data_IF_454299224366
#
_entry.id   IF_454299224366
#
_cell.length_a   1.000
_cell.length_b   1.000
_cell.length_c   1.000
_cell.angle_alpha   90.00
_cell.angle_beta   90.00
_cell.angle_gamma   90.00
#
_symmetry.space_group_name_H-M   'P 1'
#
loop_
_entity.id
_entity.type
_entity.pdbx_description
1 polymer ?
#
# COMPACT_ATOMS: atom_id res chain seq x y z
N UNK A 1 -1.25 5.00 0.11
CA UNK A 1 -1.70 4.47 -0.67
C UNK A 1 -0.53 4.62 -2.24
N UNK A 2 -0.88 3.22 -3.12
CA UNK A 2 0.20 3.43 -4.27
C UNK A 2 -0.62 3.72 -5.92
N UNK A 3 -0.02 4.62 -6.85
CA UNK A 3 -0.49 4.34 -7.91
C UNK A 3 1.11 3.97 -8.85
N UNK A 4 0.87 2.49 -9.86
CA UNK A 4 1.67 2.39 -10.44
C UNK A 4 1.44 2.81 -11.69
N UNK A 5 2.40 3.91 -12.11
CA UNK A 5 2.39 4.39 -13.36
C UNK A 5 3.67 3.74 -14.37
N UNK A 6 4.17 3.33 -13.49
CA UNK A 6 5.69 2.95 -14.44
C UNK A 6 6.29 4.17 -14.56
N UNK A 7 7.05 4.19 -15.70
CA UNK A 7 7.89 5.25 -16.31
C UNK A 7 7.37 6.52 -16.85
N UNK A 8 5.82 6.21 -17.21
CA UNK A 8 4.80 6.91 -17.77
C UNK A 8 4.59 8.73 -17.30
N UNK A 9 4.52 8.39 -16.02
CA UNK A 9 5.10 10.48 -15.45
C UNK A 9 6.45 10.58 -14.57
N UNK A 10 7.03 9.53 -15.17
CA UNK A 10 8.79 9.52 -14.66
C UNK A 10 8.85 11.14 -14.94
N UNK A 11 9.01 11.72 -16.23
CA UNK A 11 9.35 13.26 -16.74
C UNK A 11 8.27 13.93 -15.91
N UNK A 12 6.83 13.94 -15.98
CA UNK A 12 6.21 14.55 -15.84
C UNK A 12 6.27 15.65 -14.37
N UNK A 13 5.95 16.91 -14.23
CA UNK A 13 6.67 17.70 -12.98
C UNK A 13 5.33 17.19 -12.30
N UNK A 14 5.80 17.41 -10.86
CA UNK A 14 5.50 16.50 -9.92
C UNK A 14 3.64 18.12 -9.69
N UNK A 15 3.27 19.31 -10.11
CA UNK A 15 2.63 20.17 -9.89
C UNK A 15 1.45 19.68 -10.51
N UNK A 16 1.61 19.18 -12.26
CA UNK A 16 1.11 18.68 -12.98
C UNK A 16 0.03 17.39 -12.93
N UNK A 17 0.99 16.32 -12.19
CA UNK A 17 0.25 15.49 -11.57
C UNK A 17 -0.86 15.63 -10.28
N UNK A 18 0.06 16.54 -9.51
CA UNK A 18 -1.40 17.09 -8.35
C UNK A 18 -1.81 17.98 -9.13
N UNK A 19 -2.00 18.72 -9.65
CA UNK A 19 -3.21 19.28 -10.63
C UNK A 19 -4.19 18.42 -10.98
N UNK A 20 -3.85 17.05 -11.79
CA UNK A 20 -4.91 16.72 -12.27
C UNK A 20 -5.28 15.53 -11.43
N UNK A 21 -4.53 15.84 -10.52
CA UNK A 21 -5.08 14.69 -8.94
C UNK A 21 -6.29 15.30 -8.42
N UNK A 22 -5.73 16.61 -8.05
CA UNK A 22 -7.00 17.57 -7.70
C UNK A 22 -7.96 18.25 -7.71
N UNK A 23 -8.39 17.78 -9.57
CA UNK A 23 -8.92 18.32 -10.24
C UNK A 23 -10.23 17.57 -10.58
N UNK A 24 -11.55 17.86 -10.94
CA UNK A 24 -12.75 17.40 -10.97
C UNK A 24 -12.92 16.20 -11.95
N UNK A 25 -11.59 15.82 -12.64
CA UNK A 25 -11.86 14.99 -14.10
C UNK A 25 -11.26 13.76 -14.07
N UNK A 26 -10.60 13.64 -12.76
CA UNK A 26 -9.90 12.46 -12.34
C UNK A 26 -10.59 11.07 -12.34
N UNK A 27 -12.05 11.06 -12.26
CA UNK A 27 -12.99 10.27 -12.11
C UNK A 27 -13.09 9.05 -11.34
N UNK A 28 -12.88 10.11 -10.14
CA UNK A 28 -12.46 8.37 -8.69
C UNK A 28 -13.40 9.33 -7.89
N UNK A 29 -14.74 8.65 -7.67
CA UNK A 29 -15.77 9.21 -6.61
C UNK A 29 -14.72 8.97 -5.22
N UNK A 30 -14.48 8.13 -4.47
CA UNK A 30 -13.46 7.52 -3.81
C UNK A 30 -12.76 8.81 -3.48
N UNK A 31 -11.80 9.13 -4.36
CA UNK A 31 -10.91 10.04 -4.49
C UNK A 31 -11.61 11.57 -3.62
N UNK A 32 -12.15 11.98 -4.48
CA UNK A 32 -13.38 13.34 -4.47
C UNK A 32 -13.77 13.36 -2.73
N UNK A 33 -14.20 11.92 -2.23
CA UNK A 33 -14.46 11.84 -1.12
C UNK A 33 -13.83 11.73 -0.21
N UNK A 34 -12.49 11.85 -0.39
CA UNK A 34 -11.19 11.45 0.33
C UNK A 34 -10.70 13.01 0.56
N UNK A 35 -10.72 13.48 -0.42
CA UNK A 35 -10.73 14.85 -0.82
C UNK A 35 -11.23 16.05 0.18
N UNK A 36 -12.65 16.01 -0.16
CA UNK A 36 -13.28 16.77 1.06
C UNK A 36 -13.32 16.16 2.62
N UNK A 37 -13.11 15.07 2.75
CA UNK A 37 -12.99 14.40 4.69
C UNK A 37 -11.05 14.92 4.90
N UNK A 38 -10.95 15.17 3.72
CA UNK A 38 -9.13 15.89 4.18
C UNK A 38 -8.57 14.55 4.58
N UNK A 39 -8.39 13.18 4.03
CA UNK A 39 -8.09 12.15 4.56
C UNK A 39 -6.88 12.05 3.56
N UNK A 40 -6.70 12.84 2.44
CA UNK A 40 -5.19 12.90 1.46
C UNK A 40 -4.13 14.11 2.02
N UNK A 41 -3.03 13.48 2.43
CA UNK A 41 -2.28 14.38 3.28
C UNK A 41 -1.11 14.89 1.87
N UNK A 42 -0.27 13.90 1.41
CA UNK A 42 0.33 14.43 0.47
C UNK A 42 0.41 13.25 -0.86
N UNK A 43 1.39 14.33 -1.99
CA UNK A 43 1.26 13.34 -2.94
C UNK A 43 3.06 13.18 -3.42
N UNK A 44 3.44 12.04 -3.60
CA UNK A 44 5.34 12.15 -4.11
C UNK A 44 5.88 11.34 -4.97
N UNK A 45 6.20 11.64 -5.93
CA UNK A 45 6.99 10.85 -7.16
C UNK A 45 7.72 10.04 -6.39
N UNK A 46 7.94 8.85 -6.85
CA UNK A 46 8.80 7.88 -6.25
C UNK A 46 9.50 7.77 -6.87
N UNK A 47 11.18 7.15 -7.05
CA UNK A 47 12.06 6.43 -8.00
C UNK A 47 11.13 5.29 -9.04
N UNK A 48 11.65 5.62 -10.47
CA UNK A 48 10.57 5.05 -11.51
C UNK A 48 9.18 5.61 -11.94
N UNK A 49 9.02 6.45 -11.24
CA UNK A 49 7.34 6.91 -11.84
C UNK A 49 6.36 6.74 -11.02
N UNK A 50 6.41 6.01 -10.35
CA UNK A 50 5.22 5.49 -8.96
C UNK A 50 4.87 6.85 -8.16
N UNK A 51 3.98 6.90 -8.24
CA UNK A 51 2.98 7.76 -7.42
C UNK A 51 2.78 7.37 -5.95
N UNK A 52 3.30 8.01 -5.04
CA UNK A 52 2.57 7.71 -3.40
C UNK A 52 1.69 8.51 -2.96
N UNK A 53 0.19 8.28 -2.44
CA UNK A 53 -0.46 8.95 -1.64
C UNK A 53 -0.25 8.83 -0.27
N UNK A 54 0.19 9.58 0.39
CA UNK A 54 0.08 9.62 1.88
C UNK A 54 -1.85 10.23 2.16
N UNK A 55 -2.10 8.87 2.60
CA UNK A 55 -3.44 8.73 3.20
C UNK A 55 -4.12 8.86 4.63
N UNK A 56 -4.48 9.41 5.77
CA UNK A 56 -4.39 9.25 6.64
C UNK A 56 -5.16 8.32 7.56
N UNK A 57 -5.87 7.70 7.18
CA UNK A 57 -6.63 6.45 7.60
C UNK A 57 -6.26 5.49 6.53
N UNK A 58 -6.53 3.68 7.46
CA UNK A 58 -6.75 2.62 7.00
C UNK A 58 -7.36 2.59 6.20
N UNK A 59 -8.94 3.16 7.01
CA UNK A 59 -9.98 3.22 5.66
C UNK A 59 -9.82 3.67 4.65
N UNK A 60 -9.61 4.79 4.49
CA UNK A 60 -9.30 5.28 3.19
C UNK A 60 -8.54 4.81 2.58
N UNK A 61 -7.51 4.29 3.20
CA UNK A 61 -6.64 3.39 1.91
C UNK A 61 -7.33 2.31 1.31
N UNK A 62 -8.39 1.73 2.04
CA UNK A 62 -9.45 0.66 1.87
C UNK A 62 -9.90 1.44 0.59
N UNK A 63 -10.64 2.46 0.35
CA UNK A 63 -11.78 2.89 0.01
C UNK A 63 -11.04 3.02 -1.68
N UNK A 64 -9.41 3.71 -1.84
CA UNK A 64 -8.93 3.60 -3.32
C UNK A 64 -8.54 2.36 -3.52
N UNK A 65 -8.46 1.65 -2.51
CA UNK A 65 -8.03 0.24 -3.39
C UNK A 65 -8.72 -0.52 -4.39
N UNK A 66 -7.71 -1.10 -5.49
CA UNK A 66 -7.99 -1.19 -7.01
C UNK A 66 -8.87 -0.45 -7.48
N UNK A 67 -9.42 1.06 -7.05
CA UNK A 67 -10.29 1.95 -7.92
C UNK A 67 -9.14 2.68 -8.84
N UNK A 68 -10.35 3.05 -10.11
CA UNK A 68 -8.82 3.61 -11.17
C UNK A 68 -9.20 5.11 -11.02
N UNK A 69 -7.71 5.60 -11.30
CA UNK A 69 -8.27 7.22 -11.97
C UNK A 69 -7.21 7.51 -12.69
N UNK A 70 -8.08 8.83 -13.21
CA UNK A 70 -7.55 9.72 -14.36
C UNK A 70 -6.36 10.40 -14.20
N UNK A 71 -5.05 10.27 -14.83
CA UNK A 71 -4.43 11.82 -14.35
C UNK A 71 -3.69 11.78 -15.94
N UNK A 72 -3.95 13.15 -16.09
CA UNK A 72 -3.87 14.09 -17.41
C UNK A 72 -3.94 12.83 -18.52
N UNK A 73 -5.33 12.19 -18.75
CA UNK A 73 -5.75 11.31 -20.20
C UNK A 73 -5.12 10.21 -19.67
N UNK A 74 -4.26 9.84 -19.00
CA UNK A 74 -4.59 8.50 -18.58
C UNK A 74 -4.96 7.72 -17.73
N UNK A 75 -4.97 6.58 -17.85
CA UNK A 75 -6.37 5.90 -17.06
C UNK A 75 -5.08 5.09 -16.15
N UNK A 76 -4.80 5.27 -14.66
CA UNK A 76 -3.83 4.27 -14.04
C UNK A 76 -5.00 3.78 -12.96
N UNK A 77 -4.14 2.62 -12.21
CA UNK A 77 -5.12 1.83 -11.36
C UNK A 77 -4.44 2.15 -9.86
N UNK A 78 -4.98 2.72 -8.84
CA UNK A 78 -4.25 2.38 -7.34
C UNK A 78 -4.17 0.63 -6.76
N UNK A 79 -3.09 0.34 -6.34
CA UNK A 79 -2.49 -0.80 -6.15
C UNK A 79 -3.45 -1.53 -4.49
N UNK A 80 -3.43 -2.87 -4.99
CA UNK A 80 -4.17 -3.57 -3.52
C UNK A 80 -3.31 -3.14 -2.42
N UNK A 81 -4.09 -2.56 -1.44
CA UNK A 81 -3.54 -2.15 -0.17
C UNK A 81 -2.83 -3.32 0.87
N UNK A 82 -1.82 -2.92 0.71
CA UNK A 82 -0.89 -4.52 0.98
C UNK A 82 -0.89 -4.03 3.17
N UNK A 83 -1.80 -4.81 3.38
CA UNK A 83 -2.11 -4.62 5.13
C UNK A 83 -0.68 -5.50 5.25
N UNK A 84 0.37 -5.75 4.63
CA UNK A 84 1.31 -6.30 5.41
C UNK A 84 2.71 -5.90 4.60
N UNK A 85 2.70 -4.33 4.29
CA UNK A 85 3.74 -3.43 3.94
C UNK A 85 4.21 -2.55 5.24
N UNK A 86 3.61 -2.89 6.27
CA UNK A 86 4.63 -2.38 7.45
C UNK A 86 4.44 -3.17 8.71
N UNK A 87 4.35 -3.84 8.09
CA UNK A 87 4.73 -5.58 9.03
C UNK A 87 5.76 -6.30 8.95
N UNK A 88 6.53 -6.31 9.95
CA UNK A 88 8.17 -6.89 9.76
C UNK A 88 7.51 -8.84 10.00
N UNK A 89 8.44 -9.42 9.17
CA UNK A 89 8.06 -10.67 8.99
C UNK A 89 9.97 -11.30 9.78
N UNK A 90 9.76 -12.05 10.98
CA UNK A 90 11.04 -12.75 11.11
C UNK A 90 10.90 -14.72 10.53
N UNK A 91 11.17 -14.53 9.61
CA UNK A 91 11.47 -16.04 9.06
C UNK A 91 12.14 -17.09 9.60
N UNK A 92 12.17 -17.50 10.19
CA UNK A 92 12.59 -19.05 11.58
C UNK A 92 12.92 -20.15 10.45
N UNK A 93 13.84 -20.31 9.95
CA UNK A 93 14.20 -21.48 8.98
C UNK A 93 15.11 -22.72 10.10
N UNK A 94 15.05 -24.14 8.82
CA UNK A 94 16.33 -25.10 9.79
C UNK A 94 15.84 -24.99 11.39
N UNK A 95 14.32 -25.19 11.29
CA UNK A 95 13.98 -25.50 13.51
C UNK A 95 14.61 -27.31 13.31
N UNK A 96 15.31 -27.51 14.23
CA UNK A 96 15.57 -28.89 14.29
C UNK A 96 14.51 -29.84 14.75
N UNK A 97 14.67 -31.02 14.84
CA UNK A 97 12.89 -31.54 15.20
C UNK A 97 12.96 -31.51 16.89
N UNK A 98 14.35 -30.90 17.65
CA UNK A 98 14.47 -30.95 18.96
C UNK A 98 14.09 -29.32 19.44
N UNK A 99 13.41 -28.54 18.53
CA UNK A 99 13.27 -27.47 19.09
C UNK A 99 11.83 -27.10 19.39
N UNK A 100 11.50 -26.86 20.76
CA UNK A 100 10.35 -26.95 20.86
C UNK A 100 9.68 -25.46 19.91
N UNK A 101 8.71 -25.83 18.68
CA UNK A 101 8.27 -25.07 18.32
C UNK A 101 6.94 -24.16 18.69
N UNK A 102 6.29 -24.67 19.53
CA UNK A 102 5.01 -24.30 20.39
C UNK A 102 5.29 -23.34 21.57
N UNK A 103 6.66 -23.55 22.59
CA UNK A 103 7.58 -22.33 22.92
C UNK A 103 7.56 -21.23 22.76
N UNK A 104 8.23 -21.36 21.28
CA UNK A 104 8.39 -20.04 20.41
C UNK A 104 7.26 -19.54 19.93
N UNK A 105 6.44 -20.13 19.32
CA UNK A 105 5.38 -19.63 19.05
C UNK A 105 4.40 -18.70 19.43
N UNK A 106 4.79 -19.57 21.60
CA UNK A 106 3.89 -19.36 22.61
C UNK A 106 4.35 -17.73 22.80
N UNK A 107 5.79 -17.54 22.76
CA UNK A 107 7.00 -16.50 23.25
C UNK A 107 6.51 -15.31 22.27
N UNK A 108 6.39 -15.59 21.05
CA UNK A 108 5.90 -14.15 19.96
C UNK A 108 4.71 -13.96 19.76
N UNK A 109 4.03 -14.96 20.17
CA UNK A 109 2.61 -14.27 21.03
C UNK A 109 2.27 -13.47 21.62
N UNK A 110 3.43 -13.78 22.92
CA UNK A 110 3.51 -13.14 24.33
C UNK A 110 4.28 -11.74 23.47
N UNK A 111 4.98 -11.73 22.72
CA UNK A 111 5.40 -10.42 22.49
C UNK A 111 4.68 -9.40 20.97
N UNK A 112 3.36 -10.09 21.09
CA UNK A 112 2.54 -9.34 20.48
C UNK A 112 2.49 -9.71 18.58
N UNK A 113 3.85 -10.43 18.20
CA UNK A 113 3.54 -11.35 16.66
C UNK A 113 2.42 -12.20 16.79
N UNK A 114 1.76 -12.10 15.29
CA UNK A 114 0.83 -12.95 14.85
C UNK A 114 2.02 -14.15 14.30
N UNK A 115 1.91 -15.37 14.57
CA UNK A 115 3.11 -16.26 14.27
C UNK A 115 1.99 -17.26 13.08
N UNK A 116 2.88 -17.69 12.03
CA UNK A 116 2.60 -18.31 10.89
C UNK A 116 3.08 -19.54 11.38
N UNK A 117 2.83 -20.74 11.14
CA UNK A 117 3.42 -21.90 10.63
C UNK A 117 3.34 -22.46 9.28
N UNK A 118 4.31 -22.67 8.40
CA UNK A 118 3.94 -23.12 7.11
C UNK A 118 4.99 -24.26 7.40
N UNK A 119 4.04 -25.61 7.67
CA UNK A 119 4.89 -26.44 7.29
C UNK A 119 5.42 -27.40 5.78
N UNK A 120 6.16 -27.37 4.98
CA UNK A 120 6.49 -27.45 3.62
C UNK A 120 6.30 -29.39 4.03
N UNK A 121 5.21 -29.96 3.66
CA UNK A 121 5.79 -31.64 3.59
C UNK A 121 5.44 -31.81 2.20
N UNK A 122 6.62 -32.22 1.77
CA UNK A 122 7.56 -32.36 0.29
C UNK A 122 7.10 -34.08 -0.02
#
# INVERSE_FOLDING_TARGET
MMITTGRTLAKTPLQKIIMSLSGTHHGNDSLEDLYRSHEIGQISKLPGGNLRIKVKSKEACLCLECTKVDIMGGVDTFKEFDVLGGKYFIDISNMDSNTDTLLILQRLFLLGCKPVCDSFWG
#
